data_IF_320686007664
#
_entry.id   IF_320686007664
#
_cell.length_a   1.000
_cell.length_b   1.000
_cell.length_c   1.000
_cell.angle_alpha   90.00
_cell.angle_beta   90.00
_cell.angle_gamma   90.00
#
_symmetry.space_group_name_H-M   'P 1'
#
loop_
_entity.id
_entity.type
_entity.pdbx_description
1 polymer ?
#
# COMPACT_ATOMS: atom_id res chain seq x y z
N UNK A 1 -9.29 29.80 4.57
CA UNK A 1 -9.09 29.18 3.60
C UNK A 1 -8.04 28.25 2.84
N UNK A 2 -7.20 27.52 2.94
CA UNK A 2 -6.43 26.69 2.61
C UNK A 2 -6.42 25.90 1.40
N UNK A 3 -5.81 26.29 0.44
CA UNK A 3 -5.67 26.05 -0.54
C UNK A 3 -5.77 24.33 -0.84
N UNK A 4 -6.62 23.76 -1.73
CA UNK A 4 -6.89 22.05 -1.71
C UNK A 4 -5.74 22.67 -3.04
N UNK A 5 -4.22 21.27 -2.15
CA UNK A 5 -3.07 20.84 -3.01
C UNK A 5 -3.89 19.25 -3.62
N UNK A 6 -4.54 19.52 -5.35
CA UNK A 6 -4.23 18.66 -6.14
C UNK A 6 -2.93 18.18 -6.13
N UNK A 7 -2.80 17.16 -5.27
CA UNK A 7 -1.35 16.36 -5.41
C UNK A 7 -2.13 14.85 -6.27
N UNK A 8 -2.47 15.25 -7.90
CA UNK A 8 -2.55 14.92 -8.84
C UNK A 8 -1.18 13.45 -9.11
N UNK A 9 -0.91 13.06 -7.98
CA UNK A 9 -0.22 11.58 -8.37
C UNK A 9 -0.74 10.92 -9.67
N UNK A 10 0.07 11.09 -10.28
CA UNK A 10 0.23 10.35 -11.74
C UNK A 10 0.40 8.72 -11.02
N UNK A 11 -0.44 8.70 -10.22
CA UNK A 11 -0.57 7.26 -10.07
C UNK A 11 -0.42 6.47 -11.62
N UNK A 12 0.22 5.68 -11.32
CA UNK A 12 1.34 4.48 -12.31
C UNK A 12 -0.32 3.83 -12.69
N UNK A 13 -1.25 4.08 -13.90
CA UNK A 13 -2.33 2.84 -13.77
C UNK A 13 -2.60 2.23 -14.51
N UNK A 14 -2.72 1.03 -13.53
CA UNK A 14 -2.54 0.03 -13.36
C UNK A 14 -3.08 -0.57 -14.36
N UNK A 15 -3.18 -0.45 -16.08
CA UNK A 15 -4.00 -0.62 -16.85
C UNK A 15 -4.18 -2.35 -17.28
N UNK A 16 -3.23 -3.33 -16.53
CA UNK A 16 -3.13 -4.41 -16.64
C UNK A 16 -4.37 -5.80 -16.84
N UNK A 17 -5.37 -4.89 -16.80
CA UNK A 17 -6.66 -5.14 -17.27
C UNK A 17 -7.38 -5.17 -18.72
N UNK A 18 -6.63 -3.94 -19.29
CA UNK A 18 -6.85 -3.80 -20.43
C UNK A 18 -6.38 -4.95 -21.42
N UNK A 19 -5.52 -5.23 -21.90
CA UNK A 19 -5.14 -6.85 -22.56
C UNK A 19 -6.33 -7.88 -22.70
N UNK A 20 -6.45 -8.37 -21.19
CA UNK A 20 -7.53 -9.05 -20.75
C UNK A 20 -9.21 -8.71 -21.54
N UNK A 21 -9.21 -7.41 -21.38
CA UNK A 21 -10.91 -6.61 -22.45
C UNK A 21 -10.45 -6.85 -23.27
N UNK A 22 -9.31 -6.21 -24.30
CA UNK A 22 -9.53 -6.56 -25.65
C UNK A 22 -9.04 -8.08 -26.19
N UNK A 23 -8.62 -8.61 -25.27
CA UNK A 23 -8.45 -10.23 -25.95
C UNK A 23 -10.01 -11.29 -25.62
N UNK A 24 -10.95 -10.53 -24.78
CA UNK A 24 -12.29 -10.51 -25.01
C UNK A 24 -13.18 -10.27 -26.04
N UNK A 25 -12.85 -9.04 -26.46
CA UNK A 25 -13.45 -8.08 -27.42
C UNK A 25 -13.07 -8.95 -28.62
N UNK A 26 -11.76 -9.54 -28.80
CA UNK A 26 -11.35 -10.06 -29.95
C UNK A 26 -11.86 -11.53 -30.07
N UNK A 27 -12.05 -11.99 -29.04
CA UNK A 27 -12.11 -13.37 -29.17
C UNK A 27 -14.20 -13.40 -29.55
N UNK A 28 -14.65 -12.62 -28.72
CA UNK A 28 -16.56 -12.53 -29.10
C UNK A 28 -16.51 -11.66 -30.77
N UNK A 29 -15.59 -10.85 -31.68
CA UNK A 29 -15.74 -10.45 -32.66
C UNK A 29 -15.47 -11.57 -33.54
N UNK A 30 -14.76 -12.61 -33.01
CA UNK A 30 -14.45 -13.98 -33.76
C UNK A 30 -15.39 -15.14 -33.99
N UNK A 31 -16.86 -14.91 -32.85
CA UNK A 31 -17.07 -16.04 -31.92
C UNK A 31 -16.55 -17.06 -32.15
N UNK A 32 -15.28 -17.00 -31.24
CA UNK A 32 -14.14 -18.16 -30.39
C UNK A 32 -14.91 -18.22 -29.34
N UNK A 33 -15.00 -20.03 -29.23
CA UNK A 33 -15.11 -20.76 -28.10
C UNK A 33 -14.01 -20.01 -26.98
N UNK A 34 -13.09 -19.18 -26.75
CA UNK A 34 -12.30 -19.03 -25.95
C UNK A 34 -12.77 -17.72 -25.30
N UNK A 35 -14.02 -17.40 -25.60
CA UNK A 35 -14.43 -15.89 -24.87
C UNK A 35 -14.76 -16.22 -23.27
N UNK A 36 -15.34 -17.43 -22.83
CA UNK A 36 -15.42 -18.21 -21.37
C UNK A 36 -13.97 -18.29 -20.80
N UNK A 37 -12.95 -18.78 -21.48
CA UNK A 37 -11.64 -18.44 -20.99
C UNK A 37 -11.11 -17.07 -20.36
N UNK A 38 -10.96 -16.20 -21.35
CA UNK A 38 -10.71 -14.96 -21.14
C UNK A 38 -11.30 -14.22 -20.36
N UNK A 39 -13.10 -14.67 -20.56
CA UNK A 39 -13.88 -14.12 -19.00
C UNK A 39 -13.48 -14.31 -17.84
N UNK A 40 -12.64 -15.56 -17.74
CA UNK A 40 -12.66 -16.59 -16.41
C UNK A 40 -11.52 -15.67 -15.49
N UNK A 41 -10.35 -15.41 -17.05
CA UNK A 41 -9.00 -14.87 -16.24
C UNK A 41 -9.37 -13.51 -15.95
N UNK A 42 -10.33 -12.59 -16.52
CA UNK A 42 -10.49 -11.42 -16.34
C UNK A 42 -11.39 -11.65 -14.89
N UNK A 43 -11.98 -12.13 -14.79
CA UNK A 43 -12.63 -12.71 -13.31
C UNK A 43 -11.66 -13.04 -12.07
N UNK A 44 -10.72 -14.07 -12.45
CA UNK A 44 -9.30 -13.98 -11.41
C UNK A 44 -8.70 -13.00 -11.21
N UNK A 45 -8.22 -11.88 -12.27
CA UNK A 45 -7.24 -10.51 -12.12
C UNK A 45 -8.04 -9.73 -10.99
N UNK A 46 -9.60 -9.35 -11.31
CA UNK A 46 -10.34 -8.90 -10.39
C UNK A 46 -10.53 -9.49 -8.83
N UNK A 47 -10.68 -10.38 -8.98
CA UNK A 47 -10.74 -10.80 -7.62
C UNK A 47 -9.69 -11.09 -6.98
N UNK A 48 -8.37 -11.24 -7.41
CA UNK A 48 -6.77 -10.82 -6.52
C UNK A 48 -6.79 -9.59 -6.51
N UNK A 49 -7.37 -8.56 -7.43
CA UNK A 49 -7.43 -6.95 -7.29
C UNK A 49 -7.98 -6.79 -5.86
N UNK A 50 -9.70 -7.23 -5.38
CA UNK A 50 -10.33 -7.22 -4.34
C UNK A 50 -9.08 -7.90 -3.17
N UNK A 51 -8.80 -9.16 -3.42
CA UNK A 51 -7.80 -9.86 -2.29
C UNK A 51 -6.59 -8.90 -1.69
N UNK A 52 -5.78 -7.97 -2.81
CA UNK A 52 -4.53 -7.59 -1.98
C UNK A 52 -5.79 -6.14 -1.83
N UNK A 53 -6.70 -5.46 -1.96
CA UNK A 53 -7.23 -4.21 -1.77
C UNK A 53 -7.45 -4.54 -0.11
N UNK A 54 -8.29 -5.97 0.04
CA UNK A 54 -9.07 -6.43 1.69
C UNK A 54 -7.80 -6.54 2.87
N UNK A 55 -6.57 -7.07 1.55
CA UNK A 55 -4.91 -7.54 2.55
C UNK A 55 -4.49 -5.90 3.28
N UNK A 56 -4.73 -4.88 2.43
CA UNK A 56 -4.28 -3.30 2.46
C UNK A 56 -4.46 -2.82 3.90
N UNK A 57 -3.53 -2.77 4.49
CA UNK A 57 -3.50 -2.06 6.05
C UNK A 57 -4.19 -0.94 6.11
N UNK A 58 -4.86 -0.81 7.05
CA UNK A 58 -5.80 0.23 7.12
C UNK A 58 -6.88 0.64 6.40
N UNK A 59 -7.23 0.00 5.76
CA UNK A 59 -8.53 -0.15 4.20
C UNK A 59 -10.02 -0.63 5.40
N UNK A 60 -10.14 -0.74 6.20
CA UNK A 60 -11.10 -0.63 7.19
C UNK A 60 -11.03 0.74 8.27
N UNK A 61 -10.44 1.10 8.06
CA UNK A 61 -10.10 2.55 9.37
C UNK A 61 -10.04 3.85 8.90
N UNK A 62 -10.94 4.90 9.41
CA UNK A 62 -11.59 6.50 8.53
C UNK A 62 -10.01 6.64 8.77
N UNK A 63 -10.00 7.80 7.25
CA UNK A 63 -8.58 8.29 6.77
C UNK A 63 -8.46 9.06 8.41
N UNK A 64 -9.34 9.95 9.07
CA UNK A 64 -9.20 10.27 10.62
C UNK A 64 -8.45 9.37 11.48
N UNK A 65 -8.88 8.14 11.73
CA UNK A 65 -8.17 6.93 12.45
C UNK A 65 -6.89 6.92 11.99
N UNK A 66 -6.68 6.82 10.83
CA UNK A 66 -5.31 6.49 10.43
C UNK A 66 -4.39 7.20 10.26
N UNK A 67 -4.90 8.83 10.36
CA UNK A 67 -3.86 10.02 11.07
C UNK A 67 -3.64 10.34 12.26
N UNK A 68 -4.65 10.00 12.84
CA UNK A 68 -4.10 9.90 14.39
C UNK A 68 -3.32 8.52 15.03
N UNK A 69 -3.63 7.56 14.31
CA UNK A 69 -2.38 6.60 14.20
C UNK A 69 -0.76 6.67 14.07
N UNK A 70 -0.81 7.39 13.10
CA UNK A 70 0.54 7.89 12.62
C UNK A 70 0.54 8.92 13.24
N UNK A 71 0.07 9.72 13.62
CA UNK A 71 0.53 10.60 14.72
C UNK A 71 1.02 10.48 16.23
N UNK A 72 0.26 9.42 16.69
CA UNK A 72 0.57 8.70 17.76
C UNK A 72 2.22 7.75 18.12
N UNK A 73 2.31 7.10 16.54
CA UNK A 73 3.23 6.36 16.10
C UNK A 73 4.88 7.38 16.02
N UNK A 74 4.36 8.52 15.37
CA UNK A 74 5.29 9.67 15.16
C UNK A 74 6.00 9.71 16.78
N UNK A 75 5.37 10.23 17.43
CA UNK A 75 5.19 10.52 18.97
C UNK A 75 6.01 9.38 19.53
N UNK A 76 5.78 8.02 19.68
CA UNK A 76 6.53 7.00 20.14
C UNK A 76 7.95 7.03 19.46
N UNK A 77 8.34 7.06 18.33
CA UNK A 77 9.48 6.91 17.80
C UNK A 77 10.25 8.38 18.22
N UNK A 78 9.80 9.38 18.21
CA UNK A 78 10.50 10.30 19.12
C UNK A 78 10.68 9.99 20.47
N UNK A 79 9.82 10.04 21.30
CA UNK A 79 9.99 10.18 22.62
C UNK A 79 11.40 8.43 22.79
N UNK A 80 11.10 7.30 22.16
CA UNK A 80 11.97 6.19 21.99
C UNK A 80 13.36 6.43 21.84
N UNK A 81 13.26 7.28 20.90
CA UNK A 81 14.75 8.20 20.23
C UNK A 81 15.44 8.94 21.26
N UNK A 82 14.85 9.58 21.90
CA UNK A 82 15.35 10.62 23.16
C UNK A 82 16.10 9.83 24.16
N UNK A 83 15.03 8.69 24.66
CA UNK A 83 15.33 7.82 25.32
C UNK A 83 16.67 6.69 25.48
N UNK A 84 16.84 6.80 24.05
CA UNK A 84 18.17 5.72 23.85
C UNK A 84 18.87 7.26 23.82
N UNK A 85 19.19 8.20 23.56
CA UNK A 85 19.93 9.23 23.55
C UNK A 85 20.55 9.82 25.08
N UNK A 86 19.66 9.57 25.79
CA UNK A 86 19.43 9.94 26.99
C UNK A 86 20.65 8.76 27.69
N UNK A 87 20.52 7.08 27.45
CA UNK A 87 20.52 6.23 27.96
C UNK A 87 22.32 6.25 27.14
N UNK A 88 22.42 7.03 25.86
CA UNK A 88 24.01 7.03 25.23
C UNK A 88 24.86 7.95 26.01
N UNK A 89 24.12 9.09 26.43
CA UNK A 89 24.50 10.52 26.81
C UNK A 89 25.32 9.93 28.77
N UNK A 90 24.70 9.33 28.63
CA UNK A 90 24.65 8.27 30.48
C UNK A 90 26.07 7.86 30.68
N UNK A 91 26.96 7.68 30.09
CA UNK A 91 27.90 6.91 30.29
C UNK A 91 28.08 5.59 31.21
N UNK A 92 26.72 5.01 31.32
CA UNK A 92 27.11 3.64 32.00
C UNK A 92 27.48 2.54 30.98
N UNK A 93 27.76 2.88 29.93
CA UNK A 93 28.12 1.97 29.08
C UNK A 93 29.50 1.80 28.01
N UNK A 94 30.53 2.19 28.92
CA UNK A 94 32.01 2.40 28.85
C UNK A 94 32.29 0.44 28.96
N UNK A 95 31.89 -0.18 28.05
CA UNK A 95 32.23 -1.50 27.49
C UNK A 95 34.39 -1.04 28.30
N UNK A 96 34.46 -1.60 29.23
CA UNK A 96 36.07 -1.42 29.36
C UNK A 96 36.73 -2.28 28.04
N UNK A 97 37.20 -1.56 27.81
CA UNK A 97 38.30 -2.08 26.83
C UNK A 97 39.32 -2.74 27.48
N UNK A 98 38.61 -4.49 26.38
CA UNK A 98 40.15 -5.26 27.14
C UNK A 98 41.30 -5.22 26.97
N UNK A 99 41.84 -5.18 27.84
CA UNK A 99 43.78 -5.01 27.87
C UNK A 99 44.21 -6.45 27.57
#
# INVERSE_FOLDING_TARGET
>A
MAVAQQTQEKESEDCSLLPLVHDIIKCMDKDSPDVHQELAKLKAKIQEAREQISNMPGVDCSPVEQQQQLATLREQVRTKNQLLQKYKSLCMFDVPKAS
#
